data_IF_058677462015
#
_entry.id   IF_058677462015
#
_cell.length_a   1.000
_cell.length_b   1.000
_cell.length_c   1.000
_cell.angle_alpha   90.00
_cell.angle_beta   90.00
_cell.angle_gamma   90.00
#
_symmetry.space_group_name_H-M   'P 1'
#
loop_
_entity.id
_entity.type
_entity.pdbx_description
1 polymer ?
#
# COMPACT_ATOMS: atom_id res chain seq x y z
N UNK A 1 0.10 -22.05 4.37
CA UNK A 1 0.28 -20.36 4.07
C UNK A 1 -0.78 -19.33 4.71
N UNK A 2 -0.88 -18.97 5.69
CA UNK A 2 -1.24 -17.49 6.15
C UNK A 2 -1.51 -16.59 4.63
N UNK A 3 -2.22 -15.62 4.44
CA UNK A 3 -2.30 -14.49 3.75
C UNK A 3 -2.76 -13.17 4.96
N UNK A 4 -1.90 -12.49 5.01
CA UNK A 4 -1.90 -11.58 5.68
C UNK A 4 -2.10 -9.94 5.00
N UNK A 5 -3.65 -9.43 5.25
CA UNK A 5 -3.64 -8.22 4.11
C UNK A 5 -3.15 -6.71 5.13
N UNK A 6 -2.82 -7.02 4.31
CA UNK A 6 -2.12 -4.59 4.60
C UNK A 6 -2.58 -3.67 4.11
N UNK A 7 -3.58 -3.69 3.76
CA UNK A 7 -4.47 -2.59 2.79
C UNK A 7 -5.53 -2.44 3.78
N UNK A 8 -5.63 -1.13 4.23
CA UNK A 8 -6.65 -0.37 4.71
C UNK A 8 -7.82 0.10 3.70
N UNK A 9 -8.91 -0.27 4.14
CA UNK A 9 -10.39 0.26 3.14
C UNK A 9 -10.11 1.95 3.23
N UNK A 10 -10.80 2.24 2.38
CA UNK A 10 -10.80 3.79 2.11
C UNK A 10 -12.64 4.14 1.94
N UNK A 11 -12.93 4.23 3.19
CA UNK A 11 -14.20 4.37 3.28
C UNK A 11 -14.86 5.91 2.84
N UNK A 12 -13.78 6.96 2.20
CA UNK A 12 -14.19 8.39 1.78
C UNK A 12 -13.75 8.64 0.28
N UNK A 13 -14.18 9.39 0.02
CA UNK A 13 -14.02 9.96 -1.42
C UNK A 13 -13.93 11.47 -1.57
N UNK A 14 -13.15 12.24 -2.31
CA UNK A 14 -13.37 13.50 -2.46
C UNK A 14 -14.58 13.67 -3.53
N UNK A 15 -14.77 13.05 -4.02
CA UNK A 15 -16.46 13.06 -4.88
C UNK A 15 -16.41 11.48 -5.09
N UNK A 16 -17.89 11.19 -4.75
CA UNK A 16 -18.53 10.03 -5.49
C UNK A 16 -19.25 10.15 -6.37
N UNK A 17 -19.81 9.60 -7.44
CA UNK A 17 -21.18 9.33 -7.93
C UNK A 17 -21.68 8.03 -8.52
N UNK A 18 -22.68 8.07 -8.15
CA UNK A 18 -23.57 6.42 -8.31
C UNK A 18 -24.94 6.12 -9.77
N UNK A 19 -24.37 5.56 -10.73
CA UNK A 19 -25.34 5.29 -11.86
C UNK A 19 -25.67 4.25 -12.36
N UNK A 20 -26.63 4.24 -12.88
CA UNK A 20 -26.96 2.77 -13.03
C UNK A 20 -26.50 2.41 -14.99
N UNK A 21 -26.18 1.35 -15.16
CA UNK A 21 -26.00 0.81 -16.52
C UNK A 21 -26.01 -0.17 -17.03
N UNK A 22 -26.92 -0.09 -18.04
CA UNK A 22 -27.63 -1.43 -18.74
C UNK A 22 -26.66 -2.16 -19.33
N UNK A 23 -26.10 -3.87 -18.60
CA UNK A 23 -24.94 -4.29 -19.46
C UNK A 23 -25.64 -5.54 -19.90
N UNK A 24 -25.12 -5.86 -21.47
CA UNK A 24 -25.69 -6.99 -21.81
C UNK A 24 -25.16 -6.97 -23.05
N UNK A 25 -25.82 -8.14 -23.81
CA UNK A 25 -26.02 -8.50 -25.64
C UNK A 25 -27.16 -9.41 -25.81
N UNK A 26 -27.41 -9.57 -26.83
CA UNK A 26 -28.27 -10.60 -26.92
C UNK A 26 -29.00 -11.57 -26.26
N UNK A 27 -28.12 -12.12 -25.43
CA UNK A 27 -28.39 -13.60 -24.67
C UNK A 27 -29.12 -13.37 -22.83
N UNK A 28 -27.79 -11.80 -22.56
CA UNK A 28 -28.02 -12.05 -21.19
C UNK A 28 -28.56 -9.95 -20.97
N UNK A 29 -29.10 -9.77 -20.24
CA UNK A 29 -29.24 -8.61 -19.40
C UNK A 29 -29.19 -8.10 -18.30
N UNK A 30 -28.74 -7.30 -17.79
CA UNK A 30 -28.40 -6.92 -16.15
C UNK A 30 -28.52 -5.49 -16.38
N UNK A 31 -28.93 -5.04 -15.06
CA UNK A 31 -27.99 -3.43 -14.82
C UNK A 31 -26.70 -3.24 -13.57
N UNK A 32 -26.15 -2.64 -14.10
CA UNK A 32 -25.06 -2.61 -13.49
C UNK A 32 -25.42 -1.78 -12.52
N UNK A 33 -24.85 -0.88 -11.52
CA UNK A 33 -24.89 -0.30 -10.38
C UNK A 33 -22.97 0.41 -10.47
N UNK A 34 -22.53 1.25 -10.82
CA UNK A 34 -21.50 2.12 -11.09
C UNK A 34 -21.18 2.88 -9.90
N UNK A 35 -19.78 3.29 -9.61
CA UNK A 35 -18.98 4.19 -9.17
C UNK A 35 -18.33 4.35 -9.24
N UNK A 36 -18.05 5.76 -9.95
CA UNK A 36 -17.37 6.59 -10.24
C UNK A 36 -16.51 7.36 -8.40
N UNK A 37 -15.46 7.14 -8.08
CA UNK A 37 -14.68 7.99 -7.09
C UNK A 37 -13.35 8.70 -7.34
N UNK A 38 -13.13 9.96 -7.25
CA UNK A 38 -11.95 10.79 -7.44
C UNK A 38 -11.31 10.49 -5.70
N UNK A 39 -9.72 10.48 -5.71
CA UNK A 39 -9.19 10.17 -4.69
C UNK A 39 -7.99 10.69 -5.69
N UNK A 40 -7.00 11.86 -4.72
CA UNK A 40 -5.45 11.87 -4.62
C UNK A 40 -4.55 10.27 -4.85
N UNK A 41 -3.35 10.32 -5.09
CA UNK A 41 -2.53 9.47 -5.35
C UNK A 41 -2.37 8.78 -4.00
N UNK A 42 -2.25 9.21 -3.32
CA UNK A 42 -1.36 9.02 -1.49
C UNK A 42 -3.18 8.40 -0.33
N UNK A 43 -4.08 8.43 -1.42
CA UNK A 43 -5.03 7.79 -0.11
C UNK A 43 -4.71 6.10 0.21
N UNK A 44 -4.77 6.12 1.89
CA UNK A 44 -5.13 4.81 2.41
C UNK A 44 -3.64 4.33 2.10
N UNK A 45 -3.49 2.83 1.87
CA UNK A 45 -2.65 2.11 1.89
C UNK A 45 -2.20 2.69 -0.08
N UNK A 46 -1.11 3.31 -0.25
CA UNK A 46 -0.55 3.52 -1.62
C UNK A 46 1.04 2.91 -1.27
N UNK A 47 1.53 3.42 -2.51
CA UNK A 47 2.52 3.13 -3.35
C UNK A 47 3.39 4.40 -3.97
N UNK A 48 4.69 4.83 -3.42
CA UNK A 48 5.32 6.08 -4.05
C UNK A 48 6.20 5.32 -4.79
N UNK A 49 6.09 5.78 -6.21
CA UNK A 49 7.16 5.40 -7.47
C UNK A 49 8.25 6.11 -7.16
N UNK A 50 9.20 5.97 -7.76
CA UNK A 50 10.47 7.23 -8.13
C UNK A 50 10.36 8.70 -8.17
N UNK A 51 9.40 8.72 -9.48
CA UNK A 51 8.53 9.87 -10.32
C UNK A 51 8.02 10.67 -9.16
N UNK A 52 7.76 10.24 -7.95
CA UNK A 52 6.87 11.00 -6.80
C UNK A 52 7.46 12.21 -6.00
N UNK A 53 8.98 11.73 -5.63
CA UNK A 53 9.19 13.35 -5.26
C UNK A 53 10.50 13.46 -6.09
N UNK A 54 10.53 14.63 -6.32
CA UNK A 54 11.24 15.37 -7.23
C UNK A 54 13.09 15.43 -7.21
N UNK A 55 13.55 15.04 -6.16
CA UNK A 55 14.06 15.19 -5.65
C UNK A 55 15.25 13.67 -5.95
N UNK A 56 14.67 12.75 -6.28
CA UNK A 56 14.58 11.06 -6.62
C UNK A 56 13.84 10.72 -7.67
N UNK A 57 13.17 11.60 -8.60
CA UNK A 57 12.38 11.36 -9.76
C UNK A 57 13.62 10.79 -10.75
N UNK A 58 13.43 9.27 -11.30
CA UNK A 58 14.06 8.99 -12.21
C UNK A 58 13.36 8.42 -13.41
N UNK A 59 12.30 9.38 -13.62
CA UNK A 59 11.45 9.30 -14.89
C UNK A 59 10.29 8.49 -14.38
N UNK A 60 10.45 7.37 -13.55
CA UNK A 60 9.74 5.93 -13.78
C UNK A 60 8.46 6.52 -12.64
N UNK A 61 7.30 6.14 -13.10
CA UNK A 61 5.56 6.42 -12.36
C UNK A 61 5.23 4.92 -12.43
N UNK A 62 3.72 4.65 -11.97
CA UNK A 62 3.17 3.27 -11.99
C UNK A 62 2.73 3.03 -13.47
N UNK A 63 2.62 3.87 -14.35
CA UNK A 63 2.83 3.14 -16.08
C UNK A 63 4.09 2.56 -16.06
N UNK A 64 5.34 2.79 -16.05
CA UNK A 64 6.65 2.39 -16.32
C UNK A 64 7.19 1.76 -15.11
N UNK A 65 7.10 1.38 -13.86
CA UNK A 65 7.67 1.01 -13.88
C UNK A 65 7.40 -0.87 -13.51
N UNK A 66 8.64 -1.48 -13.32
CA UNK A 66 8.87 -3.31 -13.90
C UNK A 66 7.90 -4.06 -12.44
N UNK A 67 6.73 -4.21 -13.27
CA UNK A 67 5.73 -5.46 -12.42
C UNK A 67 6.41 -6.60 -11.68
N UNK A 68 7.47 -7.06 -12.24
CA UNK A 68 8.18 -8.29 -11.16
C UNK A 68 8.91 -7.04 -10.23
N UNK A 69 9.10 -6.15 -10.05
CA UNK A 69 9.60 -5.20 -8.86
C UNK A 69 8.44 -5.27 -7.93
N UNK A 70 7.43 -5.58 -8.49
CA UNK A 70 5.84 -5.37 -7.35
C UNK A 70 5.57 -7.18 -6.81
N UNK A 71 5.54 -7.97 -7.33
CA UNK A 71 5.28 -8.92 -7.13
C UNK A 71 6.28 -10.29 -6.74
N UNK A 72 5.69 -10.42 -5.53
CA UNK A 72 5.99 -11.81 -4.39
C UNK A 72 7.80 -11.61 -4.10
N UNK A 73 7.68 -9.99 -3.32
CA UNK A 73 8.95 -9.68 -3.09
C UNK A 73 9.38 -10.39 -2.14
N UNK A 74 10.31 -10.57 -1.65
CA UNK A 74 10.72 -11.01 -0.04
C UNK A 74 11.08 -10.11 0.60
N UNK A 75 10.79 -9.93 1.84
CA UNK A 75 10.67 -8.91 2.53
C UNK A 75 11.39 -9.50 4.03
N UNK A 76 12.28 -8.23 4.18
CA UNK A 76 12.35 -8.68 6.24
C UNK A 76 11.44 -7.61 6.43
N UNK A 77 10.75 -8.13 7.80
CA UNK A 77 9.70 -7.56 8.70
C UNK A 77 11.00 -7.23 10.13
N UNK A 78 10.88 -6.02 10.41
CA UNK A 78 11.60 -5.53 11.61
C UNK A 78 10.21 -5.29 12.48
N UNK A 79 10.54 -5.40 13.95
CA UNK A 79 9.10 -5.11 15.07
C UNK A 79 9.58 -4.25 15.85
N UNK A 80 9.12 -2.42 15.51
CA UNK A 80 9.77 -2.12 16.70
C UNK A 80 8.87 -2.14 18.06
N UNK A 81 9.86 -1.97 19.25
CA UNK A 81 8.78 -2.16 20.71
C UNK A 81 8.58 -0.86 20.94
N UNK A 82 7.79 -0.28 20.31
CA UNK A 82 7.14 0.76 21.00
C UNK A 82 6.17 1.34 20.99
N UNK A 83 5.70 2.65 21.81
CA UNK A 83 4.47 2.81 21.82
C UNK A 83 3.75 3.33 20.85
N UNK A 84 2.44 2.75 19.80
CA UNK A 84 2.13 2.90 19.00
C UNK A 84 1.24 4.48 18.68
N UNK A 85 2.03 5.74 17.85
CA UNK A 85 2.09 7.01 17.79
C UNK A 85 2.43 8.05 18.31
N UNK A 86 3.79 7.09 18.57
CA UNK A 86 4.79 7.66 19.45
C UNK A 86 5.60 8.65 18.42
N UNK A 87 5.12 8.99 17.49
CA UNK A 87 5.79 9.76 16.37
C UNK A 87 6.61 8.85 15.55
N UNK A 88 7.63 10.14 14.90
CA UNK A 88 8.92 9.25 14.45
C UNK A 88 9.94 7.96 14.37
N UNK A 89 9.63 7.23 13.45
CA UNK A 89 11.03 6.32 13.57
C UNK A 89 12.11 6.95 13.88
N UNK A 90 13.41 6.63 15.19
CA UNK A 90 14.90 7.23 14.78
C UNK A 90 15.43 5.89 14.23
N UNK A 91 16.98 6.67 14.43
CA UNK A 91 18.10 5.62 13.74
C UNK A 91 18.62 4.75 14.56
N UNK A 92 18.35 5.05 15.98
CA UNK A 92 18.61 4.13 16.82
C UNK A 92 17.93 3.27 17.31
N UNK A 93 16.39 3.26 17.61
CA UNK A 93 15.32 2.11 17.24
C UNK A 93 15.95 1.10 16.07
N UNK A 94 15.81 1.77 14.79
CA UNK A 94 16.44 0.94 13.76
C UNK A 94 17.47 0.08 13.93
N UNK A 95 18.78 0.58 14.86
CA UNK A 95 19.89 0.55 14.80
C UNK A 95 19.47 -0.96 16.04
N UNK A 96 18.68 -0.73 16.68
CA UNK A 96 18.78 -1.80 17.70
C UNK A 96 17.33 -2.76 17.01
N UNK A 97 16.71 -2.76 16.25
CA UNK A 97 15.87 -3.67 15.75
C UNK A 97 15.97 -3.94 14.70
N UNK A 98 16.68 -3.70 13.97
CA UNK A 98 17.36 -4.07 12.50
C UNK A 98 18.53 -5.74 12.62
N UNK A 99 18.09 -6.39 12.06
CA UNK A 99 19.26 -7.30 11.62
C UNK A 99 20.37 -7.14 11.20
N UNK A 100 21.67 -7.61 11.33
CA UNK A 100 23.02 -7.31 10.56
C UNK A 100 22.82 -7.02 9.05
N UNK A 101 21.94 -7.86 8.33
CA UNK A 101 21.54 -8.29 7.23
C UNK A 101 20.02 -8.56 6.72
N UNK A 102 19.62 -7.35 5.67
CA UNK A 102 18.44 -7.37 5.44
C UNK A 102 17.76 -7.92 4.14
N UNK A 103 17.39 -9.35 4.62
CA UNK A 103 17.36 -10.56 3.18
C UNK A 103 16.02 -9.84 2.43
N UNK A 104 16.05 -10.19 1.24
CA UNK A 104 15.02 -9.67 0.10
C UNK A 104 15.32 -8.22 -0.60
N UNK A 105 13.83 -7.57 -1.54
CA UNK A 105 13.75 -7.14 -2.07
C UNK A 105 13.24 -5.53 -1.08
N UNK A 106 12.69 -5.81 -0.34
CA UNK A 106 11.31 -5.20 0.68
C UNK A 106 12.21 -5.14 2.48
N UNK A 107 12.11 -3.92 2.77
CA UNK A 107 12.10 -3.81 4.34
C UNK A 107 10.35 -3.75 4.95
N UNK A 108 10.05 -4.09 5.04
CA UNK A 108 8.92 -3.94 6.36
C UNK A 108 9.13 -3.46 7.70
N UNK A 109 8.28 -2.23 8.50
CA UNK A 109 8.93 -1.32 9.41
C UNK A 109 7.75 -1.55 10.03
N UNK A 110 7.07 -2.27 10.99
CA UNK A 110 6.00 -2.45 12.22
C UNK A 110 6.10 -1.37 13.29
N UNK A 111 5.97 -0.38 12.78
CA UNK A 111 6.18 0.51 14.20
C UNK A 111 4.74 0.85 14.96
N UNK A 112 4.05 0.16 14.82
CA UNK A 112 2.77 -0.06 15.56
C UNK A 112 2.40 -0.45 16.89
N UNK A 113 3.89 -1.12 17.55
CA UNK A 113 4.01 -1.42 18.63
C UNK A 113 3.06 -2.67 19.40
N UNK A 114 2.31 -2.69 19.88
CA UNK A 114 1.53 -3.94 20.39
C UNK A 114 0.67 -4.12 19.62
N UNK A 115 0.23 -3.25 18.85
CA UNK A 115 -1.06 -3.04 17.53
C UNK A 115 -0.48 -4.33 16.57
N UNK A 116 0.04 -5.50 16.46
CA UNK A 116 1.05 -6.17 15.69
C UNK A 116 -0.09 -6.20 14.38
N UNK A 117 0.72 -6.51 12.92
CA UNK A 117 -0.35 -7.21 11.83
C UNK A 117 -0.25 -8.48 11.70
N UNK A 118 0.80 -8.81 12.25
CA UNK A 118 0.89 -10.46 11.34
C UNK A 118 0.61 -11.51 12.61
N UNK A 119 0.11 -10.76 13.64
CA UNK A 119 -0.33 -12.05 14.19
C UNK A 119 -1.63 -12.62 14.19
#
# INVERSE_FOLDING_TARGET
MKLIELTHTITEAEAATQHELAIGDKNFSYTGVVYDFSHNSMVGTYIDFPGHIKEVDDGRDAASFPVERLFRIDATVVHLDRESGSGSVSAAELQDACPEEINGGALIINALGHRRFDE
#
